data_IF_196608393188
#
_entry.id   IF_196608393188
#
_cell.length_a   1.000
_cell.length_b   1.000
_cell.length_c   1.000
_cell.angle_alpha   90.00
_cell.angle_beta   90.00
_cell.angle_gamma   90.00
#
_symmetry.space_group_name_H-M   'P 1'
#
loop_
_entity.id
_entity.type
_entity.pdbx_description
1 polymer ?
#
# COMPACT_ATOMS: atom_id res chain seq x y z
N UNK A 1 -15.08 15.93 -11.27
CA UNK A 1 -14.98 16.37 -9.89
C UNK A 1 -15.29 17.92 -9.32
N UNK A 2 -15.53 19.07 -8.80
CA UNK A 2 -15.36 20.07 -8.11
C UNK A 2 -16.01 21.21 -7.61
N UNK A 3 -15.66 21.91 -7.27
CA UNK A 3 -16.12 22.31 -5.77
C UNK A 3 -15.35 22.06 -4.75
N UNK A 4 -14.07 21.12 -4.48
CA UNK A 4 -13.83 20.74 -3.37
C UNK A 4 -13.19 21.48 -2.62
N UNK A 5 -12.75 21.22 -1.78
CA UNK A 5 -11.27 22.34 -0.78
C UNK A 5 -10.06 21.26 -1.38
N UNK A 6 -8.85 21.81 -1.03
CA UNK A 6 -7.69 21.11 -0.67
C UNK A 6 -6.75 21.37 0.54
N UNK A 7 -6.62 20.60 1.34
CA UNK A 7 -5.38 20.64 2.20
C UNK A 7 -4.37 19.83 2.65
N UNK A 8 -3.91 19.54 3.56
CA UNK A 8 -2.27 19.20 3.98
C UNK A 8 -2.73 17.81 3.80
N UNK A 9 -2.10 17.18 3.28
CA UNK A 9 -2.10 15.35 3.53
C UNK A 9 -1.58 15.41 4.72
N UNK A 10 -2.17 14.76 5.68
CA UNK A 10 -1.60 13.76 7.05
C UNK A 10 -0.49 12.88 7.08
N UNK A 11 0.05 13.43 7.97
CA UNK A 11 1.91 12.25 7.78
C UNK A 11 1.75 11.22 8.82
N UNK A 12 0.30 10.84 9.22
CA UNK A 12 0.42 9.61 10.42
C UNK A 12 0.28 7.89 9.18
N UNK A 13 -0.55 8.37 7.87
CA UNK A 13 -0.57 7.31 6.89
C UNK A 13 -0.47 7.69 5.80
N UNK A 14 0.46 7.87 5.14
CA UNK A 14 0.83 7.98 3.50
C UNK A 14 0.79 7.39 2.77
N UNK A 15 -0.99 7.27 2.53
CA UNK A 15 -1.58 5.99 0.95
C UNK A 15 -0.80 6.81 -0.32
N UNK A 16 -0.72 8.59 0.23
CA UNK A 16 0.10 9.27 -1.44
C UNK A 16 1.58 9.74 -0.89
N UNK A 17 2.58 9.77 -1.42
CA UNK A 17 3.60 10.92 -1.29
C UNK A 17 3.12 12.34 -1.91
N UNK A 18 1.76 12.61 -1.91
CA UNK A 18 1.30 13.89 -2.67
C UNK A 18 1.04 15.30 -1.29
N UNK A 19 1.64 16.21 -1.19
CA UNK A 19 1.75 17.01 0.02
C UNK A 19 -0.01 17.50 0.69
N UNK A 20 -0.57 17.36 -0.83
CA UNK A 20 -2.48 17.60 -0.57
C UNK A 20 -2.80 17.03 -0.82
N UNK A 21 -4.15 16.84 -0.48
CA UNK A 21 -5.27 15.99 -0.09
C UNK A 21 -6.72 17.03 -0.67
N UNK A 22 -7.19 16.31 -1.05
CA UNK A 22 -9.08 16.59 -1.40
C UNK A 22 -9.66 16.50 -0.19
N UNK A 23 -10.16 17.07 0.16
CA UNK A 23 -11.05 17.40 1.69
C UNK A 23 -12.46 17.89 0.19
N UNK A 24 -13.58 17.02 0.59
CA UNK A 24 -14.72 17.08 0.28
C UNK A 24 -15.49 18.08 1.46
N UNK A 25 -16.54 18.68 0.67
CA UNK A 25 -17.58 19.43 1.60
C UNK A 25 -18.94 19.65 0.60
N UNK A 26 -19.93 20.22 1.19
CA UNK A 26 -20.97 20.79 0.47
C UNK A 26 -21.54 21.38 -0.31
N UNK A 27 -20.57 21.97 -1.26
CA UNK A 27 -20.32 22.37 -2.81
C UNK A 27 -19.32 21.35 -3.58
N UNK A 28 -19.17 20.38 -2.86
CA UNK A 28 -18.01 19.67 -4.00
C UNK A 28 -19.33 18.70 -4.49
N UNK A 29 -19.01 18.20 -6.21
CA UNK A 29 -20.31 17.81 -7.52
C UNK A 29 -19.20 16.75 -8.19
N UNK A 30 -20.24 15.52 -8.23
CA UNK A 30 -19.66 14.62 -9.09
C UNK A 30 -20.14 14.81 -10.16
N UNK A 31 -19.51 14.29 -11.48
CA UNK A 31 -19.80 13.92 -12.25
C UNK A 31 -19.64 12.89 -13.14
N UNK A 32 -20.00 11.73 -13.90
CA UNK A 32 -19.95 10.91 -14.47
C UNK A 32 -19.67 10.86 -15.76
N UNK A 33 -18.27 10.64 -15.94
CA UNK A 33 -17.82 10.82 -17.60
C UNK A 33 -17.78 9.16 -18.48
N UNK A 34 -18.63 9.26 -19.42
CA UNK A 34 -18.84 7.66 -19.62
C UNK A 34 -17.98 7.40 -20.66
N UNK A 35 -17.37 8.40 -21.85
CA UNK A 35 -16.40 8.12 -22.38
C UNK A 35 -15.17 9.19 -22.04
N UNK A 36 -13.96 8.39 -21.99
CA UNK A 36 -12.44 8.84 -21.74
C UNK A 36 -11.70 8.75 -22.88
N UNK A 37 -11.43 10.05 -23.02
CA UNK A 37 -10.38 10.21 -24.49
C UNK A 37 -8.88 10.02 -23.80
N UNK A 38 -8.79 9.55 -22.40
CA UNK A 38 -7.65 9.31 -21.42
C UNK A 38 -8.11 8.06 -20.48
N UNK A 39 -7.83 6.74 -20.10
CA UNK A 39 -8.21 6.29 -19.35
C UNK A 39 -7.49 6.48 -17.98
N UNK A 40 -8.26 6.64 -17.09
CA UNK A 40 -7.49 6.73 -15.69
C UNK A 40 -7.06 5.55 -15.60
N UNK A 41 -5.70 4.88 -15.64
CA UNK A 41 -5.17 3.53 -14.59
C UNK A 41 -5.81 3.13 -13.04
N UNK A 42 -6.32 1.96 -13.31
CA UNK A 42 -6.90 1.43 -12.05
C UNK A 42 -5.96 1.78 -11.09
N UNK A 43 -4.77 1.20 -11.24
CA UNK A 43 -3.86 1.19 -9.86
C UNK A 43 -2.84 2.19 -10.44
N UNK A 44 -2.36 2.36 -9.34
CA UNK A 44 -0.94 2.87 -8.65
C UNK A 44 -0.38 2.60 -8.27
N UNK A 45 0.65 1.72 -7.86
CA UNK A 45 1.81 1.03 -7.76
C UNK A 45 2.95 1.77 -7.25
N UNK A 46 3.92 1.90 -5.78
CA UNK A 46 4.88 2.46 -5.64
C UNK A 46 5.93 1.61 -5.47
N UNK A 47 6.86 0.75 -6.14
CA UNK A 47 7.56 -0.06 -6.23
C UNK A 47 8.65 0.31 -5.98
N UNK A 48 9.70 -0.19 -4.44
CA UNK A 48 10.88 0.11 -4.43
C UNK A 48 11.45 -1.04 -4.55
N UNK A 49 13.43 -0.76 -4.62
CA UNK A 49 14.58 -1.03 -4.65
C UNK A 49 14.48 -2.09 -3.20
N UNK A 50 15.17 -3.08 -3.07
CA UNK A 50 15.11 -4.07 -2.02
C UNK A 50 15.71 -3.27 -0.97
N UNK A 51 16.64 -2.78 -1.14
CA UNK A 51 17.34 -2.00 -0.34
C UNK A 51 16.57 -0.46 0.24
N UNK A 52 16.06 -0.05 -0.41
CA UNK A 52 14.80 0.66 -0.01
C UNK A 52 13.52 0.15 0.34
N UNK A 53 13.06 -0.95 0.80
CA UNK A 53 12.14 -1.84 1.12
C UNK A 53 13.12 -2.33 2.79
N UNK A 54 13.97 -2.20 2.68
CA UNK A 54 15.03 -3.01 4.16
C UNK A 54 14.91 -1.85 5.23
N UNK A 55 15.01 -0.21 3.74
CA UNK A 55 14.99 0.51 5.24
C UNK A 55 13.90 0.82 5.75
N UNK A 56 13.18 0.55 5.54
CA UNK A 56 11.56 0.83 5.77
C UNK A 56 10.69 -0.07 6.44
N UNK A 57 11.22 -1.18 6.42
CA UNK A 57 10.95 -2.63 7.64
C UNK A 57 10.68 -2.24 8.28
N UNK A 58 9.57 -2.86 9.30
CA UNK A 58 9.39 -2.41 10.54
C UNK A 58 9.19 -0.65 11.25
N UNK A 59 9.78 0.04 10.43
CA UNK A 59 9.12 1.20 10.95
C UNK A 59 8.02 1.89 11.20
N UNK A 60 7.10 1.30 10.43
CA UNK A 60 5.82 1.18 10.71
C UNK A 60 5.09 3.12 10.25
N UNK A 61 6.17 3.77 9.29
CA UNK A 61 6.08 5.00 8.95
C UNK A 61 5.87 5.26 7.35
N UNK A 62 5.46 3.40 6.69
CA UNK A 62 5.23 3.61 5.51
C UNK A 62 4.20 2.54 4.73
N UNK A 63 3.67 2.36 4.16
CA UNK A 63 2.54 1.04 3.22
C UNK A 63 3.65 1.10 2.16
N UNK A 64 4.36 0.40 1.71
CA UNK A 64 5.04 -0.13 0.77
C UNK A 64 4.30 -0.99 0.00
N UNK A 65 4.20 -1.32 -1.65
CA UNK A 65 4.03 -2.01 -2.60
C UNK A 65 5.42 -2.65 -2.93
N UNK A 66 4.90 -4.27 -2.79
CA UNK A 66 6.21 -5.14 -3.24
C UNK A 66 5.33 -5.83 -4.04
N UNK A 67 5.88 -6.62 -4.67
CA UNK A 67 5.73 -7.42 -6.12
C UNK A 67 7.24 -8.85 -6.46
N UNK A 68 6.98 -9.88 -6.23
CA UNK A 68 7.71 -11.40 -6.74
C UNK A 68 6.94 -12.22 -6.43
N UNK A 69 7.83 -13.36 -7.09
CA UNK A 69 7.29 -14.74 -6.97
C UNK A 69 6.97 -15.47 -6.06
N UNK A 70 6.20 -16.39 -5.73
CA UNK A 70 5.79 -16.71 -4.54
C UNK A 70 6.83 -18.02 -4.22
N UNK A 71 7.50 -17.81 -3.36
CA UNK A 71 8.63 -18.54 -3.03
C UNK A 71 8.16 -19.95 -1.68
N UNK A 72 7.87 -19.43 -0.81
CA UNK A 72 7.55 -20.16 0.10
C UNK A 72 5.99 -19.62 0.55
N UNK A 73 4.72 -20.68 1.73
CA UNK A 73 4.23 -20.05 2.32
C UNK A 73 4.27 -20.96 3.95
N UNK A 74 4.69 -20.14 5.14
CA UNK A 74 4.75 -20.60 6.26
C UNK A 74 3.28 -20.51 7.04
N UNK A 75 2.79 -21.07 7.85
CA UNK A 75 2.13 -20.98 8.73
C UNK A 75 2.12 -20.73 10.04
N UNK A 76 2.27 -19.72 10.79
CA UNK A 76 2.87 -19.67 12.12
C UNK A 76 1.55 -19.78 12.98
N UNK A 77 1.14 -20.90 13.73
CA UNK A 77 0.33 -21.21 14.66
C UNK A 77 0.15 -20.76 16.00
N UNK A 78 0.28 -19.80 16.75
CA UNK A 78 0.83 -19.39 17.88
C UNK A 78 -0.45 -19.97 18.56
N UNK A 79 0.09 -20.78 19.50
CA UNK A 79 -0.77 -22.07 20.37
C UNK A 79 -1.29 -21.24 21.46
N UNK A 80 -0.20 -20.70 22.11
CA UNK A 80 -0.15 -20.06 23.34
C UNK A 80 -0.45 -18.35 23.66
N UNK A 81 -0.92 -17.96 23.39
CA UNK A 81 -1.83 -16.14 23.39
C UNK A 81 -2.85 -16.11 22.28
N UNK A 82 -3.70 -15.31 23.33
CA UNK A 82 -4.78 -14.79 22.54
C UNK A 82 -4.27 -13.68 21.13
N UNK A 83 -3.73 -14.27 20.01
CA UNK A 83 -3.29 -13.53 19.17
C UNK A 83 -3.81 -14.22 17.40
N UNK A 84 -3.98 -13.17 16.79
CA UNK A 84 -4.28 -13.67 15.54
C UNK A 84 -3.37 -14.44 14.48
N UNK A 85 -3.82 -15.20 13.78
CA UNK A 85 -3.62 -16.62 12.75
C UNK A 85 -2.15 -15.33 11.86
N UNK A 86 -1.51 -16.01 12.06
CA UNK A 86 -0.21 -15.27 11.22
C UNK A 86 0.33 -16.00 10.37
N UNK A 87 0.32 -15.40 8.63
CA UNK A 87 1.00 -16.49 7.62
C UNK A 87 2.19 -15.74 7.04
N UNK A 88 2.95 -16.42 7.41
CA UNK A 88 4.61 -15.55 6.58
C UNK A 88 4.49 -16.67 5.40
N UNK A 89 4.80 -15.12 4.45
CA UNK A 89 5.41 -15.34 2.66
C UNK A 89 6.23 -14.88 2.25
N UNK A 90 7.38 -15.57 2.16
CA UNK A 90 8.46 -15.55 1.24
C UNK A 90 8.08 -14.74 -0.61
N UNK A 91 8.62 -14.03 -0.55
CA UNK A 91 8.66 -13.74 -1.97
C UNK A 91 10.19 -13.06 -2.39
N UNK A 92 10.35 -14.74 -3.56
CA UNK A 92 11.31 -14.03 -4.45
C UNK A 92 11.53 -12.84 -5.46
N UNK A 93 12.30 -11.82 -4.83
CA UNK A 93 12.22 -10.42 -5.87
C UNK A 93 13.08 -10.86 -6.90
N UNK A 94 13.26 -9.53 -8.00
CA UNK A 94 14.15 -9.55 -8.75
C UNK A 94 16.04 -9.85 -8.41
N UNK A 95 16.56 -11.07 -8.93
CA UNK A 95 17.45 -11.68 -8.71
C UNK A 95 17.34 -13.04 -7.77
N UNK A 96 18.29 -13.11 -6.91
CA UNK A 96 18.30 -14.28 -5.70
C UNK A 96 18.28 -13.67 -4.36
N UNK A 97 17.52 -12.07 -4.51
CA UNK A 97 16.80 -11.60 -3.12
C UNK A 97 15.42 -12.04 -2.70
N UNK A 98 15.05 -12.41 -1.62
CA UNK A 98 14.00 -12.63 -0.78
C UNK A 98 13.56 -11.64 0.13
N UNK A 99 12.10 -11.60 0.32
CA UNK A 99 11.36 -10.71 1.45
C UNK A 99 10.52 -11.55 1.75
N UNK A 100 10.59 -11.51 3.39
CA UNK A 100 9.48 -12.57 4.07
C UNK A 100 8.64 -11.46 5.15
N UNK A 101 7.28 -11.75 4.81
CA UNK A 101 6.31 -10.61 5.00
C UNK A 101 5.04 -11.60 5.51
N UNK A 102 4.76 -10.86 7.08
CA UNK A 102 3.82 -11.72 7.86
C UNK A 102 2.32 -11.32 7.29
N UNK A 103 1.50 -11.99 7.29
CA UNK A 103 0.08 -11.38 6.96
C UNK A 103 -0.69 -11.57 8.20
N UNK A 104 -1.58 -10.84 8.56
CA UNK A 104 -2.54 -10.94 10.14
C UNK A 104 -3.94 -11.39 9.01
N UNK A 105 -4.65 -12.16 9.70
CA UNK A 105 -5.73 -12.04 9.63
C UNK A 105 -7.19 -11.51 10.65
#
# INVERSE_FOLDING_TARGET
MSGFDVTRSPNNFKISDFPLAIRFNDHTVFELLTDSVNPIPDEMFRFRTHEQLLALANTGTHLPDLIGELASIRSTFNDNLQGNHRVMVTLQMKGDLSSCLSLSA
#
